data_IF_119945949385
#
_entry.id   IF_119945949385
#
_cell.length_a   1.000
_cell.length_b   1.000
_cell.length_c   1.000
_cell.angle_alpha   90.00
_cell.angle_beta   90.00
_cell.angle_gamma   90.00
#
_symmetry.space_group_name_H-M   'P 1'
#
loop_
_entity.id
_entity.type
_entity.pdbx_description
1 polymer ?
#
# COMPACT_ATOMS: atom_id res chain seq x y z
N UNK A 1 50.70 -20.40 63.71
CA UNK A 1 50.20 -21.44 62.93
C UNK A 1 48.65 -21.02 63.09
N UNK A 2 47.90 -20.84 63.80
CA UNK A 2 46.28 -21.16 63.95
C UNK A 2 46.03 -19.75 63.48
N UNK A 3 46.14 -18.61 63.23
CA UNK A 3 45.81 -17.61 62.67
C UNK A 3 45.83 -17.52 60.79
N UNK A 4 46.56 -18.30 60.65
CA UNK A 4 46.76 -18.26 58.79
C UNK A 4 45.41 -19.73 58.48
N UNK A 5 45.19 -20.63 59.40
CA UNK A 5 44.08 -21.63 59.11
C UNK A 5 42.95 -21.07 59.63
N UNK A 6 42.70 -20.30 60.28
CA UNK A 6 41.43 -19.53 60.74
C UNK A 6 40.88 -18.49 59.53
N UNK A 7 41.86 -17.49 58.87
CA UNK A 7 41.68 -17.23 57.68
C UNK A 7 41.48 -17.81 56.57
N UNK A 8 42.14 -18.84 56.09
CA UNK A 8 41.43 -19.63 55.09
C UNK A 8 39.92 -20.39 55.44
N UNK A 9 39.70 -21.03 56.88
CA UNK A 9 38.67 -21.42 56.84
C UNK A 9 37.59 -20.04 56.68
N UNK A 10 37.69 -19.01 57.52
CA UNK A 10 36.69 -18.13 56.88
C UNK A 10 36.61 -17.77 55.36
N UNK A 11 37.70 -17.93 54.89
CA UNK A 11 37.13 -17.63 53.31
C UNK A 11 36.46 -18.47 52.73
N UNK A 12 37.16 -20.00 52.70
CA UNK A 12 36.37 -21.04 52.42
C UNK A 12 34.86 -21.25 53.09
N UNK A 13 34.44 -20.63 53.81
CA UNK A 13 32.78 -20.43 54.69
C UNK A 13 32.04 -19.06 53.57
N UNK A 14 32.84 -18.02 53.60
CA UNK A 14 32.30 -16.93 52.25
C UNK A 14 31.95 -17.62 50.80
N UNK A 15 32.88 -18.31 50.55
CA UNK A 15 32.35 -19.23 49.03
C UNK A 15 31.31 -20.19 48.79
N UNK A 16 31.26 -20.92 50.29
CA UNK A 16 29.64 -21.43 49.81
C UNK A 16 28.23 -21.12 49.87
N UNK A 17 28.18 -19.65 49.99
CA UNK A 17 27.24 -18.87 50.44
C UNK A 17 26.78 -17.82 48.88
N UNK A 18 27.82 -18.22 47.98
CA UNK A 18 27.68 -17.14 46.97
C UNK A 18 26.43 -18.31 45.81
N UNK A 19 25.89 -19.07 46.20
CA UNK A 19 25.00 -19.29 44.99
C UNK A 19 23.93 -19.40 45.65
N UNK A 20 23.00 -18.68 45.95
CA UNK A 20 21.30 -18.72 45.73
C UNK A 20 21.12 -16.93 45.68
N UNK A 21 21.66 -16.86 44.32
CA UNK A 21 20.43 -15.93 43.61
C UNK A 21 19.21 -17.03 43.48
N UNK A 22 18.22 -16.34 43.89
CA UNK A 22 17.06 -16.27 43.51
C UNK A 22 17.01 -16.31 42.40
N UNK A 23 17.23 -16.90 41.14
CA UNK A 23 16.44 -16.66 39.77
C UNK A 23 15.14 -16.28 40.05
N UNK A 24 15.10 -14.80 39.27
CA UNK A 24 13.73 -14.55 39.53
C UNK A 24 12.98 -15.29 38.16
N UNK A 25 12.52 -16.36 38.53
CA UNK A 25 12.34 -17.67 37.42
C UNK A 25 10.58 -16.51 37.17
N UNK A 26 10.61 -15.97 36.44
CA UNK A 26 9.36 -15.27 35.78
C UNK A 26 8.24 -15.86 35.33
N UNK A 27 7.22 -16.02 36.34
CA UNK A 27 6.48 -16.82 36.24
C UNK A 27 5.71 -16.93 34.53
N UNK A 28 6.77 -17.76 33.97
CA UNK A 28 6.04 -17.91 32.25
C UNK A 28 4.81 -18.32 32.73
N UNK A 29 3.95 -17.05 32.44
CA UNK A 29 2.33 -17.38 32.44
C UNK A 29 2.27 -18.43 30.88
N UNK A 30 1.53 -19.45 31.19
CA UNK A 30 1.27 -20.68 29.86
C UNK A 30 -0.27 -20.13 29.31
N UNK A 31 -0.40 -20.37 28.74
CA UNK A 31 -1.93 -19.83 27.83
C UNK A 31 -2.10 -21.25 26.85
N UNK A 32 -1.81 -22.21 27.13
CA UNK A 32 -2.03 -23.23 25.93
C UNK A 32 -0.58 -24.74 26.19
N UNK A 33 -1.48 -25.60 26.38
CA UNK A 33 -0.84 -26.62 26.17
C UNK A 33 -1.06 -27.98 25.37
N UNK A 34 -0.29 -28.56 24.51
CA UNK A 34 -0.22 -29.74 23.17
C UNK A 34 1.01 -30.67 23.90
N UNK A 35 0.72 -31.31 24.36
CA UNK A 35 1.14 -32.71 24.62
C UNK A 35 2.42 -32.20 25.92
N UNK A 36 3.66 -31.94 25.16
CA UNK A 36 4.89 -31.38 25.84
C UNK A 36 5.35 -30.33 25.44
N UNK A 37 4.59 -29.79 24.66
CA UNK A 37 4.47 -27.97 23.68
C UNK A 37 3.86 -27.42 24.41
N UNK A 38 4.57 -26.45 24.91
CA UNK A 38 3.61 -25.30 25.94
C UNK A 38 3.71 -24.11 25.13
N UNK A 39 2.79 -23.32 24.98
CA UNK A 39 2.52 -21.79 24.58
C UNK A 39 2.58 -20.79 25.38
N UNK A 40 3.70 -19.89 25.32
CA UNK A 40 3.87 -19.01 26.46
C UNK A 40 3.28 -17.58 26.34
N UNK A 41 2.94 -16.54 26.84
CA UNK A 41 2.40 -14.88 27.26
C UNK A 41 3.61 -14.02 26.18
N UNK A 42 4.75 -14.77 26.40
CA UNK A 42 5.64 -13.93 26.00
C UNK A 42 6.01 -14.23 24.42
N UNK A 43 4.98 -15.12 23.82
CA UNK A 43 5.19 -15.12 22.12
C UNK A 43 3.68 -14.62 21.56
N UNK A 44 3.50 -13.76 22.55
CA UNK A 44 2.05 -12.62 22.20
C UNK A 44 2.95 -11.51 21.37
N UNK A 45 4.08 -11.04 22.40
CA UNK A 45 4.51 -9.87 22.29
C UNK A 45 4.13 -9.11 21.24
N UNK A 46 4.02 -9.37 19.97
CA UNK A 46 4.07 -8.88 18.73
C UNK A 46 2.52 -8.91 18.24
N UNK A 47 2.22 -9.04 18.48
CA UNK A 47 0.58 -9.87 18.12
C UNK A 47 -0.28 -8.99 17.81
N UNK A 48 -0.26 -8.18 19.31
CA UNK A 48 -1.08 -6.83 19.28
C UNK A 48 -0.70 -5.43 18.50
N UNK A 49 -1.27 -4.72 17.71
CA UNK A 49 -0.71 -3.68 17.57
C UNK A 49 -1.44 -2.54 18.57
N UNK A 50 -0.28 -1.40 18.60
CA UNK A 50 -0.70 -0.59 19.50
C UNK A 50 -1.72 0.19 18.69
N UNK A 51 -2.74 0.99 19.90
CA UNK A 51 -4.15 1.16 19.13
C UNK A 51 -5.74 0.24 19.25
N UNK A 52 -5.12 -1.39 19.58
CA UNK A 52 -6.31 -2.25 19.56
C UNK A 52 -7.27 -2.03 20.84
N UNK A 53 -8.13 -1.97 20.41
CA UNK A 53 -9.60 -2.07 21.99
C UNK A 53 -9.27 -3.16 22.56
N UNK A 54 -9.40 -3.46 23.68
CA UNK A 54 -9.28 -4.31 24.81
C UNK A 54 -10.58 -5.43 24.55
N UNK A 55 -11.96 -5.35 23.27
CA UNK A 55 -12.41 -6.16 23.01
C UNK A 55 -11.35 -7.04 21.81
N UNK A 56 -10.95 -6.35 20.53
CA UNK A 56 -10.20 -6.98 19.43
C UNK A 56 -9.04 -7.44 20.15
N UNK A 57 -8.24 -7.19 20.61
CA UNK A 57 -7.18 -7.71 21.43
C UNK A 57 -7.69 -9.43 22.26
N UNK A 58 -8.56 -9.46 22.99
CA UNK A 58 -9.22 -10.83 23.58
C UNK A 58 -9.71 -11.19 21.89
N UNK A 59 -10.11 -10.90 21.07
CA UNK A 59 -10.51 -11.96 20.19
C UNK A 59 -9.27 -12.17 19.19
N UNK A 60 -8.55 -11.33 19.12
CA UNK A 60 -6.98 -11.84 18.33
C UNK A 60 -6.13 -12.32 19.39
N UNK A 61 -6.04 -12.04 20.72
CA UNK A 61 -5.28 -13.44 21.14
C UNK A 61 -5.78 -15.02 21.30
N UNK A 62 -7.30 -15.04 21.36
CA UNK A 62 -7.81 -15.76 21.26
C UNK A 62 -8.00 -16.89 20.35
N UNK A 63 -8.19 -16.38 18.79
CA UNK A 63 -7.64 -16.68 17.95
C UNK A 63 -6.41 -17.19 17.50
N UNK A 64 -5.51 -16.37 17.53
CA UNK A 64 -3.68 -17.16 17.85
C UNK A 64 -3.80 -18.38 18.31
N UNK A 65 -4.30 -18.34 20.16
CA UNK A 65 -3.97 -19.23 20.94
C UNK A 65 -4.83 -20.49 20.25
N UNK A 66 -5.81 -20.65 19.59
CA UNK A 66 -7.01 -21.44 18.97
C UNK A 66 -6.01 -22.28 17.72
N UNK A 67 -5.35 -21.31 17.08
CA UNK A 67 -4.53 -21.86 15.50
C UNK A 67 -3.41 -22.50 16.14
N UNK A 68 -2.97 -21.79 17.04
CA UNK A 68 -1.79 -22.50 17.72
C UNK A 68 -1.82 -24.00 17.94
N UNK A 69 -3.01 -24.38 18.86
CA UNK A 69 -3.20 -25.50 19.77
C UNK A 69 -3.94 -26.20 18.23
N UNK A 70 -4.58 -26.08 17.20
CA UNK A 70 -4.94 -26.79 16.00
C UNK A 70 -3.61 -27.03 15.26
N UNK A 71 -2.74 -26.39 14.76
CA UNK A 71 -1.50 -26.32 14.04
C UNK A 71 -0.88 -27.41 15.18
N UNK A 72 -0.04 -27.27 16.16
CA UNK A 72 0.29 -27.91 17.08
C UNK A 72 -0.10 -29.60 16.77
N UNK A 73 -1.62 -29.62 17.40
CA UNK A 73 -1.75 -30.83 17.09
C UNK A 73 -2.23 -31.68 15.90
N UNK A 74 -2.22 -30.92 14.63
CA UNK A 74 -2.25 -31.54 13.31
C UNK A 74 -0.83 -31.97 13.42
N UNK A 75 0.27 -31.59 13.56
CA UNK A 75 1.77 -31.43 13.21
C UNK A 75 1.81 -32.69 14.32
N UNK A 76 1.73 -32.91 15.00
CA UNK A 76 1.77 -34.17 16.55
C UNK A 76 0.88 -35.11 15.39
N UNK A 77 0.08 -34.71 15.22
CA UNK A 77 -0.80 -36.20 14.37
C UNK A 77 -0.43 -36.59 12.91
N UNK A 78 0.59 -35.63 12.28
CA UNK A 78 1.49 -35.79 11.02
C UNK A 78 2.36 -36.85 11.79
N UNK A 79 3.36 -36.23 12.70
CA UNK A 79 4.47 -36.79 12.81
C UNK A 79 4.01 -38.37 13.19
N UNK A 80 3.10 -38.94 13.58
CA UNK A 80 3.09 -40.27 14.12
C UNK A 80 2.83 -40.59 12.45
N UNK A 81 2.14 -40.23 11.87
CA UNK A 81 1.53 -41.36 10.78
C UNK A 81 2.60 -41.05 8.51
N UNK A 82 3.52 -39.69 9.18
CA UNK A 82 4.24 -39.88 8.35
C UNK A 82 5.44 -40.57 8.49
N UNK A 83 5.84 -40.68 6.78
CA UNK A 83 7.56 -41.40 6.73
C UNK A 83 8.60 -40.24 7.04
N UNK A 84 9.74 -40.89 7.84
CA UNK A 84 10.65 -40.16 8.03
C UNK A 84 11.15 -39.38 6.78
N UNK A 85 11.16 -39.77 5.53
CA UNK A 85 10.99 -39.55 4.24
C UNK A 85 10.37 -37.68 3.90
N UNK A 86 8.98 -38.13 4.26
CA UNK A 86 8.30 -37.28 4.23
C UNK A 86 8.46 -35.89 5.09
N UNK A 87 8.91 -36.35 6.08
CA UNK A 87 9.16 -35.34 7.10
C UNK A 87 10.48 -34.80 6.56
N UNK A 88 11.33 -34.71 5.99
CA UNK A 88 12.64 -34.26 5.70
C UNK A 88 12.25 -33.19 4.74
N UNK A 89 12.63 -32.12 5.38
CA UNK A 89 12.54 -31.15 5.18
C UNK A 89 13.88 -29.96 5.19
N UNK A 90 15.13 -30.91 5.05
CA UNK A 90 16.28 -30.17 5.28
C UNK A 90 16.76 -29.36 4.34
N UNK A 91 16.36 -29.77 3.06
CA UNK A 91 17.09 -29.09 1.63
C UNK A 91 15.72 -28.09 1.71
N UNK A 92 14.24 -27.97 2.24
CA UNK A 92 13.76 -26.75 1.86
C UNK A 92 13.88 -25.81 2.91
N UNK A 93 14.39 -26.11 4.25
CA UNK A 93 14.46 -25.21 5.58
C UNK A 93 15.94 -24.26 5.05
N UNK A 94 16.69 -25.66 4.21
CA UNK A 94 18.19 -24.07 4.16
C UNK A 94 17.64 -23.65 2.76
N UNK A 95 16.88 -23.69 1.89
CA UNK A 95 16.99 -22.74 0.73
C UNK A 95 16.02 -21.83 1.18
N UNK A 96 15.01 -22.06 1.86
CA UNK A 96 14.17 -20.73 2.49
C UNK A 96 15.15 -20.04 3.50
N UNK A 97 16.18 -20.61 3.89
CA UNK A 97 17.48 -19.68 5.03
C UNK A 97 17.97 -19.13 4.05
N UNK A 98 18.87 -19.51 3.34
CA UNK A 98 19.25 -18.68 1.64
C UNK A 98 18.39 -17.65 1.55
N UNK A 99 17.31 -17.66 0.93
CA UNK A 99 16.06 -16.97 0.43
C UNK A 99 15.91 -15.57 1.40
N UNK A 100 15.94 -15.75 2.96
CA UNK A 100 15.68 -14.88 3.90
C UNK A 100 16.89 -13.59 3.63
N UNK A 101 18.14 -14.58 3.90
CA UNK A 101 19.58 -14.35 4.14
C UNK A 101 19.78 -13.24 3.03
N UNK A 102 19.64 -13.72 1.86
CA UNK A 102 20.05 -12.94 0.53
C UNK A 102 18.92 -11.89 0.31
N UNK A 103 17.68 -11.95 0.64
CA UNK A 103 16.99 -11.10 0.62
C UNK A 103 16.87 -9.59 1.21
N UNK A 104 17.67 -10.33 2.60
CA UNK A 104 17.85 -9.01 3.63
C UNK A 104 19.14 -8.78 3.57
N UNK A 105 20.10 -9.06 2.60
CA UNK A 105 21.33 -8.58 2.27
C UNK A 105 20.93 -7.89 1.30
N UNK A 106 20.19 -7.76 0.30
CA UNK A 106 20.25 -7.36 -1.31
C UNK A 106 18.98 -5.65 -0.48
N UNK A 107 18.37 -5.83 0.30
CA UNK A 107 17.79 -5.04 0.87
C UNK A 107 18.51 -4.32 1.57
N UNK A 108 19.22 -4.22 2.61
CA UNK A 108 20.39 -3.54 3.40
C UNK A 108 22.16 -2.79 2.32
N UNK A 109 21.91 -3.99 1.20
CA UNK A 109 22.70 -3.21 0.43
C UNK A 109 21.98 -2.04 -0.25
N UNK A 110 21.09 -1.99 -0.80
CA UNK A 110 20.05 -1.04 -1.54
C UNK A 110 20.00 0.09 -0.78
N UNK A 111 19.84 -0.01 0.42
CA UNK A 111 19.61 1.27 1.46
C UNK A 111 21.02 1.88 1.71
N UNK A 112 22.07 1.41 1.73
CA UNK A 112 23.32 2.02 2.11
C UNK A 112 24.04 2.26 0.66
N UNK A 113 22.96 1.81 -0.82
CA UNK A 113 24.24 2.08 -1.64
C UNK A 113 23.19 3.05 -2.64
N UNK A 114 22.08 2.97 -2.63
CA UNK A 114 20.80 3.82 -3.70
C UNK A 114 20.80 5.34 -2.75
N UNK A 115 21.78 6.32 -3.75
CA UNK A 115 21.79 7.36 -3.71
C UNK A 115 20.01 8.13 -3.95
N UNK A 116 19.16 8.46 -3.05
CA UNK A 116 18.11 8.99 -3.01
C UNK A 116 17.69 10.11 -3.32
N UNK A 117 18.95 11.14 -3.66
CA UNK A 117 18.79 12.46 -4.29
C UNK A 117 18.58 12.63 -5.36
N UNK A 118 17.49 12.98 -6.26
CA UNK A 118 17.48 12.80 -7.92
C UNK A 118 17.19 14.68 -7.72
N UNK A 119 18.24 15.37 -8.51
CA UNK A 119 18.82 16.26 -8.75
C UNK A 119 17.65 17.17 -9.85
N UNK A 120 17.58 18.24 -10.34
CA UNK A 120 16.32 18.78 -11.11
C UNK A 120 17.07 19.10 -12.66
N UNK A 121 18.69 18.47 -12.61
CA UNK A 121 19.56 18.72 -13.49
C UNK A 121 19.23 17.11 -14.23
N UNK A 122 19.88 16.32 -13.44
CA UNK A 122 19.34 15.20 -13.28
C UNK A 122 17.67 14.91 -14.12
N UNK A 123 17.14 15.19 -13.92
CA UNK A 123 15.24 15.43 -14.30
C UNK A 123 15.28 15.69 -15.52
N UNK A 124 15.74 17.19 -15.60
CA UNK A 124 15.99 17.82 -17.33
C UNK A 124 16.48 17.13 -18.32
N UNK A 125 17.68 16.45 -17.61
CA UNK A 125 18.84 15.93 -18.48
C UNK A 125 18.06 14.56 -18.95
N UNK A 126 17.88 13.89 -18.25
CA UNK A 126 16.90 12.54 -18.09
C UNK A 126 15.53 12.46 -18.85
N UNK A 127 14.26 13.56 -18.76
CA UNK A 127 13.80 14.21 -19.69
C UNK A 127 14.32 14.78 -21.52
N UNK A 128 15.16 15.41 -21.38
CA UNK A 128 15.57 15.59 -22.88
C UNK A 128 16.18 14.41 -23.26
N UNK A 129 16.74 13.57 -23.22
CA UNK A 129 16.80 12.48 -22.86
C UNK A 129 16.25 11.63 -24.31
N UNK A 130 14.81 11.49 -23.30
CA UNK A 130 13.82 10.66 -23.53
C UNK A 130 12.70 11.44 -23.97
N UNK A 131 12.75 12.55 -24.54
CA UNK A 131 11.81 13.02 -24.61
C UNK A 131 10.68 12.37 -25.79
N UNK A 132 11.35 11.09 -26.44
CA UNK A 132 10.13 10.98 -27.11
C UNK A 132 9.17 9.66 -26.75
N UNK A 133 9.68 9.20 -25.15
CA UNK A 133 8.68 9.04 -24.28
C UNK A 133 7.69 9.30 -23.35
N UNK A 134 7.46 10.84 -24.02
CA UNK A 134 6.64 11.59 -23.14
C UNK A 134 5.68 12.53 -24.31
N UNK A 135 5.99 11.78 -25.72
CA UNK A 135 4.97 12.03 -26.54
C UNK A 135 3.73 11.80 -26.44
N UNK A 136 2.47 13.01 -26.43
CA UNK A 136 1.36 11.91 -26.43
C UNK A 136 0.67 11.62 -27.79
N UNK A 137 0.41 10.05 -27.38
CA UNK A 137 0.00 9.16 -28.37
C UNK A 137 -1.37 9.47 -29.16
N UNK A 138 -2.15 10.38 -28.13
CA UNK A 138 -3.83 10.39 -28.81
C UNK A 138 -3.63 12.02 -28.16
N UNK A 139 -4.42 13.13 -29.40
CA UNK A 139 -4.65 14.69 -29.80
C UNK A 139 -5.59 14.56 -28.29
N UNK A 140 -5.46 15.99 -27.51
CA UNK A 140 -6.40 16.55 -26.74
C UNK A 140 -7.11 18.04 -27.05
N UNK A 141 -7.68 18.13 -26.65
CA UNK A 141 -8.54 19.00 -26.77
C UNK A 141 -9.57 20.28 -25.49
N UNK A 142 -9.16 21.39 -25.47
CA UNK A 142 -10.11 21.94 -24.31
C UNK A 142 -11.00 22.78 -24.99
N UNK A 143 -12.66 22.02 -24.81
CA UNK A 143 -13.85 22.49 -25.75
C UNK A 143 -14.56 22.58 -24.63
N UNK A 144 -15.89 23.45 -24.79
CA UNK A 144 -17.09 22.88 -23.73
C UNK A 144 -18.06 22.52 -24.99
N UNK A 145 -19.16 21.92 -24.31
CA UNK A 145 -20.28 21.36 -25.29
C UNK A 145 -21.39 21.11 -24.44
N UNK A 146 -22.35 21.19 -25.27
CA UNK A 146 -23.52 21.14 -24.90
C UNK A 146 -24.53 20.33 -25.27
N UNK A 147 -25.43 19.52 -25.11
CA UNK A 147 -26.12 18.66 -26.08
C UNK A 147 -27.72 19.10 -25.21
N UNK A 148 -28.24 19.45 -26.11
CA UNK A 148 -29.97 19.90 -26.22
C UNK A 148 -30.70 19.65 -27.05
N UNK A 149 -31.97 18.75 -26.64
CA UNK A 149 -33.68 18.55 -27.28
C UNK A 149 -33.45 19.87 -28.40
N UNK A 150 -33.76 19.54 -29.86
CA UNK A 150 -34.59 20.28 -31.13
C UNK A 150 -35.43 21.33 -30.82
N UNK A 151 -36.42 20.31 -29.61
CA UNK A 151 -37.58 21.94 -29.22
C UNK A 151 -37.31 22.95 -28.16
N UNK A 152 -36.04 22.57 -26.93
CA UNK A 152 -35.09 23.35 -26.06
C UNK A 152 -34.57 24.72 -26.67
N UNK A 153 -33.41 24.06 -27.73
CA UNK A 153 -33.22 24.85 -28.74
C UNK A 153 -33.85 26.20 -29.84
N UNK A 154 -35.19 25.74 -30.02
CA UNK A 154 -35.81 26.83 -30.49
C UNK A 154 -36.44 27.70 -29.78
N UNK A 155 -36.49 27.53 -28.58
CA UNK A 155 -36.61 28.72 -27.30
C UNK A 155 -35.57 29.43 -26.33
N UNK A 156 -34.22 28.93 -26.75
CA UNK A 156 -33.03 29.44 -26.09
C UNK A 156 -32.52 29.74 -27.38
N UNK A 157 -32.17 31.10 -26.78
CA UNK A 157 -31.32 32.16 -27.80
C UNK A 157 -29.57 31.75 -27.72
N UNK A 158 -29.08 30.66 -27.80
CA UNK A 158 -27.92 29.67 -27.14
C UNK A 158 -26.63 30.81 -27.71
N UNK A 159 -27.15 31.20 -28.96
CA UNK A 159 -26.54 32.00 -29.94
C UNK A 159 -25.92 33.57 -29.50
N UNK A 160 -26.61 34.37 -28.53
CA UNK A 160 -26.40 35.19 -27.68
C UNK A 160 -25.63 34.72 -26.67
N UNK A 161 -25.98 33.82 -25.95
CA UNK A 161 -25.17 33.74 -24.60
C UNK A 161 -23.28 33.35 -25.24
N UNK A 162 -23.46 32.53 -26.02
CA UNK A 162 -22.04 32.41 -26.69
C UNK A 162 -21.28 33.70 -27.05
N UNK A 163 -21.86 34.66 -27.26
CA UNK A 163 -21.27 36.14 -28.03
C UNK A 163 -21.42 37.10 -26.22
N UNK A 164 -21.13 36.49 -25.26
CA UNK A 164 -21.51 36.91 -23.87
C UNK A 164 -19.80 37.25 -23.81
N UNK A 165 -19.29 37.80 -22.82
CA UNK A 165 -17.85 37.84 -22.14
C UNK A 165 -17.52 36.25 -21.21
N UNK A 166 -16.64 35.89 -21.40
CA UNK A 166 -16.04 34.46 -21.11
C UNK A 166 -16.99 34.44 -19.99
N UNK A 167 -16.51 35.09 -18.60
CA UNK A 167 -17.39 35.24 -17.00
C UNK A 167 -18.66 34.63 -17.54
N UNK A 168 -19.34 35.83 -17.87
CA UNK A 168 -20.67 36.05 -17.92
C UNK A 168 -21.28 34.73 -18.72
N UNK A 169 -20.91 34.16 -19.82
CA UNK A 169 -21.02 32.85 -20.82
C UNK A 169 -21.09 31.76 -19.77
N UNK A 170 -19.79 31.49 -19.00
CA UNK A 170 -20.10 30.33 -18.50
C UNK A 170 -21.26 30.13 -17.27
N UNK A 171 -21.52 31.53 -16.38
CA UNK A 171 -22.20 31.58 -15.74
C UNK A 171 -23.69 31.26 -16.06
N UNK A 172 -23.92 31.81 -17.29
CA UNK A 172 -25.06 31.76 -17.98
C UNK A 172 -25.22 30.15 -19.13
N UNK A 173 -24.28 29.40 -18.91
CA UNK A 173 -24.59 28.15 -19.61
C UNK A 173 -24.31 27.32 -18.55
N UNK A 174 -24.49 27.51 -17.46
CA UNK A 174 -24.50 26.48 -16.26
C UNK A 174 -26.33 26.60 -15.99
N UNK A 175 -26.72 27.41 -15.66
CA UNK A 175 -28.08 27.89 -15.69
C UNK A 175 -28.74 27.50 -16.56
N UNK A 176 -28.42 27.23 -18.04
CA UNK A 176 -29.06 26.57 -18.81
C UNK A 176 -28.77 25.00 -18.98
N UNK A 177 -27.51 25.26 -18.72
CA UNK A 177 -27.24 23.23 -18.74
C UNK A 177 -28.18 22.74 -17.83
N UNK A 178 -28.24 22.96 -16.41
CA UNK A 178 -29.25 22.55 -15.40
C UNK A 178 -30.81 22.16 -15.84
N UNK A 179 -30.84 23.42 -16.90
CA UNK A 179 -32.81 23.19 -16.85
C UNK A 179 -32.97 22.54 -18.06
N UNK A 180 -32.04 22.67 -19.35
CA UNK A 180 -32.11 22.00 -20.23
C UNK A 180 -31.38 21.14 -21.01
N UNK A 181 -29.89 20.85 -20.84
CA UNK A 181 -29.20 20.32 -21.50
C UNK A 181 -29.52 18.37 -20.77
N UNK A 182 -29.20 18.02 -21.94
CA UNK A 182 -29.11 16.22 -21.95
C UNK A 182 -28.00 15.66 -21.34
N UNK A 183 -26.65 16.72 -21.50
CA UNK A 183 -25.57 16.41 -21.66
C UNK A 183 -24.95 17.70 -21.63
N UNK A 184 -23.70 18.00 -20.47
CA UNK A 184 -22.62 18.75 -21.13
C UNK A 184 -21.57 18.86 -20.18
N UNK A 185 -20.31 19.65 -20.75
CA UNK A 185 -19.27 19.68 -20.16
C UNK A 185 -18.41 21.17 -20.24
N UNK A 186 -18.11 21.91 -19.09
CA UNK A 186 -18.02 23.23 -19.18
C UNK A 186 -16.95 22.96 -18.78
N UNK A 187 -15.47 22.47 -18.14
CA UNK A 187 -14.45 22.62 -17.95
C UNK A 187 -13.52 23.47 -18.61
N UNK A 188 -13.36 24.09 -18.28
CA UNK A 188 -12.07 25.08 -19.20
C UNK A 188 -10.39 24.66 -18.69
N UNK A 189 -10.32 24.14 -16.98
CA UNK A 189 -8.57 23.81 -16.54
C UNK A 189 -8.79 22.58 -17.37
N UNK A 190 -9.53 21.33 -17.61
CA UNK A 190 -8.89 20.09 -17.92
C UNK A 190 -9.19 19.77 -19.21
N UNK A 191 -7.66 19.38 -20.16
CA UNK A 191 -7.72 18.87 -21.31
C UNK A 191 -8.86 17.24 -21.60
N UNK A 192 -9.22 17.10 -22.68
CA UNK A 192 -10.26 15.83 -22.88
C UNK A 192 -9.47 15.33 -24.32
N UNK A 193 -9.41 14.38 -24.12
CA UNK A 193 -9.15 13.52 -25.44
C UNK A 193 -9.63 13.22 -26.19
N UNK A 194 -9.54 13.75 -27.55
CA UNK A 194 -10.18 14.40 -28.55
C UNK A 194 -11.62 12.69 -28.97
N UNK A 195 -11.01 11.91 -28.91
CA UNK A 195 -11.39 10.41 -29.07
C UNK A 195 -12.61 10.55 -28.15
N UNK A 196 -12.62 10.63 -26.85
CA UNK A 196 -13.72 10.99 -25.97
C UNK A 196 -14.70 11.99 -26.27
N UNK A 197 -14.68 13.18 -26.52
CA UNK A 197 -15.27 13.86 -27.34
C UNK A 197 -16.34 13.23 -29.02
N UNK A 198 -15.43 12.61 -29.67
CA UNK A 198 -15.98 12.45 -30.71
C UNK A 198 -17.14 10.99 -30.47
N UNK A 199 -16.81 10.39 -29.50
CA UNK A 199 -17.90 9.40 -29.10
C UNK A 199 -19.66 9.92 -28.25
N UNK A 200 -19.22 11.13 -28.13
CA UNK A 200 -20.17 12.30 -27.54
C UNK A 200 -21.14 13.15 -28.42
N UNK A 201 -20.18 13.38 -29.04
CA UNK A 201 -20.56 14.40 -30.28
C UNK A 201 -20.16 13.93 -31.68
N UNK A 202 -20.96 13.63 -32.31
CA UNK A 202 -20.81 13.12 -33.73
C UNK A 202 -19.65 14.06 -34.77
N UNK A 203 -18.58 14.41 -34.60
CA UNK A 203 -17.63 15.33 -35.16
C UNK A 203 -16.89 14.26 -36.02
N UNK A 204 -17.61 14.34 -37.27
CA UNK A 204 -16.98 13.36 -38.45
C UNK A 204 -15.62 14.54 -39.09
N UNK A 205 -14.40 14.21 -38.58
CA UNK A 205 -12.96 14.55 -39.63
C UNK A 205 -11.95 13.68 -39.83
N UNK A 206 -11.42 13.67 -40.84
CA UNK A 206 -10.53 13.32 -40.92
C UNK A 206 -8.99 13.65 -41.14
N UNK A 207 -8.80 14.75 -40.53
CA UNK A 207 -7.85 15.78 -40.03
C UNK A 207 -8.10 16.88 -38.33
N UNK A 208 -7.57 15.89 -37.47
CA UNK A 208 -8.38 16.77 -36.35
C UNK A 208 -8.08 18.09 -35.91
N UNK A 209 -6.55 18.13 -36.11
CA UNK A 209 -5.80 19.60 -35.53
C UNK A 209 -6.32 20.31 -36.53
N UNK A 210 -6.13 20.59 -38.16
CA UNK A 210 -7.35 20.87 -39.32
C UNK A 210 -8.51 21.85 -38.81
N UNK A 211 -9.06 20.60 -38.38
CA UNK A 211 -10.62 20.96 -38.22
C UNK A 211 -10.68 22.03 -36.85
N UNK A 212 -9.72 21.70 -35.99
CA UNK A 212 -9.73 22.54 -34.22
C UNK A 212 -8.78 24.01 -34.84
N UNK A 213 -8.73 24.22 -35.81
CA UNK A 213 -7.53 25.40 -36.82
C UNK A 213 -9.23 26.13 -37.03
N UNK A 214 -9.73 25.61 -37.79
CA UNK A 214 -10.91 26.38 -38.69
C UNK A 214 -12.20 26.56 -37.88
N UNK A 215 -12.57 25.89 -36.77
CA UNK A 215 -13.84 25.53 -35.95
C UNK A 215 -13.30 26.08 -34.81
N UNK A 216 -13.83 27.13 -34.49
CA UNK A 216 -13.82 27.67 -32.79
C UNK A 216 -15.51 27.32 -32.24
N UNK A 217 -16.66 27.05 -32.96
CA UNK A 217 -17.54 26.89 -32.47
C UNK A 217 -18.41 25.59 -33.67
N UNK A 218 -19.18 25.11 -33.33
CA UNK A 218 -19.52 23.80 -34.25
C UNK A 218 -21.08 23.06 -33.47
N UNK A 219 -22.04 22.89 -34.55
CA UNK A 219 -23.27 23.04 -33.75
C UNK A 219 -23.46 21.72 -34.66
#
# INVERSE_FOLDING_TARGET
MSKKLILFAVFGLILLNACTYPLFKKEETVLARVGDEYLYEEELKDLIPEGTSPKDSIILVRNFVNNWVKTTLMVHQAEKNLTGRQLNFDQQLRDYKNSLITFKYESEWIKQNLDTVVSEEEIETYYKDHLSNFELKENIVKVLYVVLDKDAEQDLNINAVFNLPDSLMLDSLEVLCEQYANLYYLDTSNWVRFSKLQKRIPVETYNQELFLKENKFVR
#
